data_IF_272798841366
#
_entry.id   IF_272798841366
#
_cell.length_a   1.000
_cell.length_b   1.000
_cell.length_c   1.000
_cell.angle_alpha   90.00
_cell.angle_beta   90.00
_cell.angle_gamma   90.00
#
_symmetry.space_group_name_H-M   'P 1'
#
loop_
_entity.id
_entity.type
_entity.pdbx_description
1 polymer ?
#
# COMPACT_ATOMS: atom_id res chain seq x y z
N UNK A 1 -18.93 -0.73 -50.53
CA UNK A 1 -18.16 0.00 -48.64
C UNK A 1 -18.22 1.73 -48.96
N UNK A 2 -18.85 2.16 -48.08
CA UNK A 2 -18.47 3.36 -47.97
C UNK A 2 -17.15 4.04 -47.65
N UNK A 3 -16.23 5.17 -47.67
CA UNK A 3 -14.96 5.21 -47.24
C UNK A 3 -14.86 5.76 -45.89
N UNK A 4 -13.88 5.00 -45.40
CA UNK A 4 -13.94 5.49 -43.89
C UNK A 4 -13.44 7.69 -43.90
N UNK A 5 -13.84 8.05 -42.58
CA UNK A 5 -13.61 9.16 -42.54
C UNK A 5 -11.88 9.07 -41.72
N UNK A 6 -11.33 10.51 -42.36
CA UNK A 6 -9.99 10.36 -42.05
C UNK A 6 -9.54 10.71 -40.48
N UNK A 7 -8.39 10.21 -40.06
CA UNK A 7 -8.20 10.51 -38.67
C UNK A 7 -8.04 12.11 -37.94
N UNK A 8 -8.56 12.82 -38.56
CA UNK A 8 -8.27 14.21 -38.44
C UNK A 8 -9.71 14.71 -37.50
N UNK A 9 -10.78 14.33 -38.06
CA UNK A 9 -11.80 14.79 -37.38
C UNK A 9 -12.23 14.45 -36.45
N UNK A 10 -12.20 13.42 -35.69
CA UNK A 10 -12.57 12.74 -33.96
C UNK A 10 -12.25 13.34 -32.92
N UNK A 11 -10.93 13.97 -33.46
CA UNK A 11 -10.46 15.02 -32.07
C UNK A 11 -10.93 16.34 -32.15
N UNK A 12 -11.72 17.30 -32.75
CA UNK A 12 -12.39 18.49 -32.57
C UNK A 12 -13.10 18.99 -31.43
N UNK A 13 -14.03 17.39 -30.91
CA UNK A 13 -14.60 17.72 -29.60
C UNK A 13 -14.31 16.48 -28.33
N UNK A 14 -13.60 16.83 -27.68
CA UNK A 14 -13.01 16.32 -26.64
C UNK A 14 -11.75 16.80 -25.91
N UNK A 15 -11.43 18.28 -25.96
CA UNK A 15 -10.23 19.07 -24.94
C UNK A 15 -11.41 19.79 -24.13
N UNK A 16 -12.20 19.53 -23.26
CA UNK A 16 -12.61 20.23 -21.76
C UNK A 16 -11.19 19.68 -20.96
N UNK A 17 -10.32 20.47 -21.24
CA UNK A 17 -9.14 20.52 -19.53
C UNK A 17 -9.91 21.18 -18.38
N UNK A 18 -10.32 20.67 -17.36
CA UNK A 18 -10.39 21.63 -16.48
C UNK A 18 -9.37 22.00 -15.63
N UNK A 19 -9.42 23.54 -15.73
CA UNK A 19 -8.03 24.27 -15.06
C UNK A 19 -8.21 23.83 -13.71
N UNK A 20 -6.93 24.49 -12.97
CA UNK A 20 -6.51 24.08 -11.83
C UNK A 20 -7.69 24.61 -10.61
N UNK A 21 -7.77 24.47 -9.76
CA UNK A 21 -9.01 24.74 -9.26
C UNK A 21 -7.89 26.14 -8.20
N UNK A 22 -8.31 27.68 -8.32
CA UNK A 22 -7.86 28.94 -7.50
C UNK A 22 -8.98 28.70 -6.18
N UNK A 23 -8.54 28.42 -5.17
CA UNK A 23 -9.15 28.83 -3.86
C UNK A 23 -9.01 29.72 -3.38
N UNK A 24 -9.92 30.24 -3.28
CA UNK A 24 -10.17 31.75 -2.20
C UNK A 24 -11.05 31.33 -0.93
N UNK A 25 -10.15 31.83 -0.09
CA UNK A 25 -10.80 31.64 1.31
C UNK A 25 -11.53 33.13 1.79
N UNK A 26 -12.91 33.28 1.74
CA UNK A 26 -13.15 34.86 2.38
C UNK A 26 -14.12 34.51 3.30
N UNK A 27 -14.17 35.02 4.41
CA UNK A 27 -14.57 35.23 5.74
C UNK A 27 -16.31 35.16 5.33
N UNK A 28 -17.58 34.64 5.91
CA UNK A 28 -19.03 34.81 5.81
C UNK A 28 -19.20 35.57 6.92
N UNK A 29 -19.94 37.17 5.89
CA UNK A 29 -20.88 38.04 6.20
C UNK A 29 -22.14 37.58 6.40
N UNK A 30 -22.46 37.80 7.75
CA UNK A 30 -24.24 37.23 8.18
C UNK A 30 -25.69 38.20 7.13
N UNK A 31 -26.82 38.14 6.95
CA UNK A 31 -27.75 38.25 6.55
C UNK A 31 -28.93 37.59 6.99
N UNK A 32 -29.90 38.25 7.49
CA UNK A 32 -31.07 38.25 8.29
C UNK A 32 -32.86 37.96 7.08
N UNK A 33 -33.59 37.13 7.95
CA UNK A 33 -34.69 37.50 7.41
C UNK A 33 -35.37 36.73 6.01
N UNK A 34 -35.92 35.74 5.78
CA UNK A 34 -37.66 35.89 5.90
C UNK A 34 -38.51 34.67 5.51
N UNK A 35 -39.16 34.15 6.79
CA UNK A 35 -40.47 33.15 6.24
C UNK A 35 -41.79 33.40 6.03
N UNK A 36 -42.79 32.96 5.71
CA UNK A 36 -43.08 32.13 5.69
C UNK A 36 -44.32 31.28 4.19
N UNK A 37 -45.07 30.66 4.48
CA UNK A 37 -45.43 29.13 5.57
C UNK A 37 -45.66 27.62 4.59
N UNK A 38 -45.47 26.73 5.59
CA UNK A 38 -46.43 25.39 5.49
C UNK A 38 -46.66 24.59 4.28
N UNK A 39 -45.95 23.62 4.26
CA UNK A 39 -46.85 22.23 4.09
C UNK A 39 -45.98 20.58 4.52
N UNK A 40 -47.07 20.15 5.38
CA UNK A 40 -46.11 18.79 5.90
C UNK A 40 -46.90 17.70 5.56
N UNK A 41 -45.95 16.73 5.13
CA UNK A 41 -46.94 15.14 6.06
C UNK A 41 -45.64 14.49 6.81
N UNK A 42 -45.23 14.06 8.02
CA UNK A 42 -45.38 12.86 8.73
C UNK A 42 -44.47 11.71 7.84
N UNK A 43 -43.15 11.40 9.08
CA UNK A 43 -43.32 9.88 9.50
C UNK A 43 -41.93 9.91 10.29
N UNK A 44 -42.47 9.38 11.12
CA UNK A 44 -41.81 8.65 12.67
C UNK A 44 -40.22 8.43 13.04
N UNK A 45 -40.00 8.70 13.86
CA UNK A 45 -39.47 8.52 14.93
C UNK A 45 -39.19 6.98 15.12
N UNK A 46 -37.71 6.91 15.33
CA UNK A 46 -37.40 5.73 16.48
C UNK A 46 -35.60 6.21 17.31
N UNK A 47 -36.01 5.69 18.73
CA UNK A 47 -35.28 6.31 19.92
C UNK A 47 -34.24 6.01 20.10
N UNK A 48 -32.89 6.66 20.27
CA UNK A 48 -31.42 7.01 20.85
C UNK A 48 -31.81 6.73 22.75
N UNK A 49 -30.89 5.22 22.92
CA UNK A 49 -30.83 5.53 24.07
C UNK A 49 -29.38 6.03 25.10
N UNK A 50 -29.65 6.50 26.26
CA UNK A 50 -28.69 7.44 27.26
C UNK A 50 -27.10 6.57 27.05
N UNK A 51 -26.71 7.95 27.42
CA UNK A 51 -25.40 7.70 27.78
C UNK A 51 -25.45 7.85 29.27
N UNK A 52 -24.54 7.02 30.48
CA UNK A 52 -23.99 7.38 31.68
C UNK A 52 -22.60 8.68 31.78
N UNK A 53 -23.03 9.62 32.81
CA UNK A 53 -21.83 10.58 33.11
C UNK A 53 -20.46 10.07 33.74
N UNK A 54 -19.57 10.66 33.71
CA UNK A 54 -18.54 10.13 34.61
C UNK A 54 -17.78 11.39 34.29
N UNK A 55 -17.18 12.66 35.30
CA UNK A 55 -16.36 13.54 35.49
C UNK A 55 -14.91 12.95 35.55
N UNK A 56 -13.93 13.50 34.91
CA UNK A 56 -12.47 13.69 35.35
C UNK A 56 -11.91 14.49 34.54
N UNK A 57 -11.20 15.19 35.23
CA UNK A 57 -10.68 16.66 35.79
C UNK A 57 -9.70 16.29 34.64
N UNK A 58 -9.44 17.66 33.89
CA UNK A 58 -8.28 17.97 32.99
C UNK A 58 -7.03 17.84 32.85
N UNK A 59 -6.31 17.11 31.51
CA UNK A 59 -4.92 17.35 31.31
C UNK A 59 -5.15 17.90 30.15
N UNK A 60 -3.56 19.19 29.82
CA UNK A 60 -4.19 20.13 29.04
C UNK A 60 -4.26 19.25 27.47
N UNK A 61 -5.37 19.44 26.96
CA UNK A 61 -5.44 19.27 25.18
C UNK A 61 -4.37 19.30 24.01
N UNK A 62 -3.16 18.62 23.72
CA UNK A 62 -2.69 18.78 22.32
C UNK A 62 -3.72 18.93 21.50
N UNK A 63 -4.00 19.93 20.68
CA UNK A 63 -4.96 19.96 19.99
C UNK A 63 -3.95 18.88 18.68
N UNK A 64 -4.61 17.93 18.60
CA UNK A 64 -4.19 16.75 17.70
C UNK A 64 -4.76 17.46 16.47
N UNK A 65 -4.32 17.75 15.45
CA UNK A 65 -4.67 17.43 13.91
C UNK A 65 -5.18 16.23 13.64
N UNK A 66 -6.51 16.53 12.80
CA UNK A 66 -7.08 15.23 12.77
C UNK A 66 -6.58 14.43 11.63
N UNK A 67 -6.15 13.15 12.47
CA UNK A 67 -5.33 12.47 11.25
C UNK A 67 -6.72 12.06 10.76
N UNK A 68 -6.07 11.68 8.72
CA UNK A 68 -7.02 11.21 7.87
C UNK A 68 -7.35 9.61 8.57
N UNK A 69 -8.47 9.23 8.20
CA UNK A 69 -9.31 7.43 8.28
C UNK A 69 -7.75 7.34 7.42
N UNK A 70 -7.26 7.04 6.53
CA UNK A 70 -5.95 6.07 5.92
C UNK A 70 -4.77 6.77 6.51
N UNK A 71 -4.23 7.20 7.60
CA UNK A 71 -3.11 7.19 8.71
C UNK A 71 -2.41 8.25 7.97
N UNK A 72 -2.93 9.17 6.93
CA UNK A 72 -2.14 10.45 6.24
C UNK A 72 -2.13 11.42 7.21
N UNK A 73 -1.01 12.30 7.64
CA UNK A 73 -0.93 13.95 7.82
C UNK A 73 -1.21 14.88 6.71
N UNK A 74 -2.21 15.62 7.21
CA UNK A 74 -2.23 16.83 6.03
C UNK A 74 -0.58 17.92 5.81
N UNK A 75 -0.64 18.11 4.89
CA UNK A 75 0.60 19.23 4.79
C UNK A 75 0.46 20.37 5.53
N UNK A 76 1.91 21.00 6.01
CA UNK A 76 0.98 22.40 6.28
C UNK A 76 0.20 23.41 5.52
N UNK A 77 -0.07 24.15 6.23
CA UNK A 77 -1.77 25.26 5.47
C UNK A 77 -0.54 26.26 4.67
N UNK A 78 0.77 26.40 5.08
CA UNK A 78 1.86 27.38 4.75
C UNK A 78 2.63 26.98 4.65
N UNK A 79 3.17 27.52 3.16
CA UNK A 79 4.84 26.32 2.11
C UNK A 79 5.75 27.22 2.90
N UNK A 80 6.78 25.37 3.43
CA UNK A 80 7.69 25.24 5.13
C UNK A 80 8.86 26.24 4.27
N UNK A 81 9.29 26.54 3.11
CA UNK A 81 10.47 27.32 2.51
C UNK A 81 10.31 28.49 2.26
N UNK A 82 11.23 29.40 2.46
CA UNK A 82 11.22 30.41 2.00
C UNK A 82 12.06 31.10 0.94
N UNK A 83 11.38 31.54 -0.26
CA UNK A 83 11.86 32.03 -1.40
C UNK A 83 12.11 33.86 -0.98
N UNK A 84 12.47 34.48 -2.67
CA UNK A 84 12.86 35.84 -2.83
C UNK A 84 11.11 36.51 -2.68
N UNK A 85 11.44 37.98 -2.35
CA UNK A 85 10.91 38.49 -2.53
C UNK A 85 9.06 38.22 -1.72
N UNK A 86 9.16 37.35 -0.49
CA UNK A 86 8.47 36.77 -0.30
C UNK A 86 7.30 35.68 -0.30
N UNK A 87 8.13 35.26 -1.43
CA UNK A 87 7.61 33.52 -1.77
C UNK A 87 7.75 32.91 -0.81
N UNK A 88 6.65 31.69 -0.55
CA UNK A 88 7.31 30.74 0.14
C UNK A 88 6.75 29.14 -0.55
N UNK A 89 7.52 28.50 -0.66
CA UNK A 89 7.54 27.26 -1.27
C UNK A 89 7.66 25.98 -0.79
N UNK A 90 7.03 24.94 -1.06
CA UNK A 90 7.72 23.29 -0.32
C UNK A 90 7.38 22.42 -1.53
N UNK A 91 7.87 20.88 -1.42
CA UNK A 91 7.24 19.68 -2.02
C UNK A 91 6.68 19.16 -1.33
N UNK A 92 5.54 19.60 -0.23
CA UNK A 92 4.58 18.85 0.29
C UNK A 92 3.41 18.53 -0.40
N UNK A 93 3.36 16.84 -0.34
CA UNK A 93 1.94 16.60 -1.43
C UNK A 93 1.97 17.39 -2.62
N UNK A 94 2.76 17.60 -3.39
CA UNK A 94 2.93 18.08 -4.74
C UNK A 94 3.93 19.44 -4.54
N UNK A 95 4.04 19.96 -5.46
CA UNK A 95 4.68 21.17 -5.33
C UNK A 95 4.01 22.55 -5.29
N UNK A 96 3.98 23.09 -3.94
CA UNK A 96 3.44 24.12 -3.95
C UNK A 96 3.87 25.83 -4.04
N UNK A 97 3.37 26.54 -3.63
CA UNK A 97 4.30 28.07 -4.25
C UNK A 97 2.87 29.19 -3.57
N UNK A 98 3.61 29.77 -2.37
CA UNK A 98 2.46 30.59 -2.41
C UNK A 98 3.17 32.35 -2.63
N UNK A 99 2.36 33.05 -3.54
CA UNK A 99 2.74 34.03 -4.21
C UNK A 99 1.89 35.45 -2.80
N UNK A 100 2.64 36.20 -2.42
CA UNK A 100 2.19 38.02 -1.88
C UNK A 100 1.46 38.63 -3.15
N UNK A 101 0.63 39.44 -2.88
CA UNK A 101 0.03 40.30 -3.54
C UNK A 101 1.32 40.92 -4.69
N UNK A 102 1.00 40.49 -6.26
CA UNK A 102 1.98 41.43 -7.07
C UNK A 102 1.77 40.72 -8.20
N UNK A 103 2.30 40.90 -9.61
CA UNK A 103 1.82 40.60 -10.67
C UNK A 103 3.26 39.77 -11.32
N UNK A 104 2.59 38.15 -10.75
CA UNK A 104 3.34 36.94 -11.41
C UNK A 104 3.38 36.09 -12.53
N UNK A 105 4.46 35.42 -13.37
CA UNK A 105 4.14 34.94 -13.96
C UNK A 105 5.25 33.47 -13.47
N UNK A 106 4.41 32.40 -13.26
CA UNK A 106 4.76 31.39 -12.39
C UNK A 106 5.16 30.10 -13.40
N UNK A 107 6.21 29.33 -13.70
CA UNK A 107 6.15 27.73 -14.13
C UNK A 107 6.57 26.84 -13.75
N UNK A 108 5.98 25.80 -13.77
CA UNK A 108 6.38 24.58 -13.25
C UNK A 108 7.05 23.47 -14.36
N UNK A 109 7.80 22.79 -14.35
CA UNK A 109 8.34 21.92 -15.13
C UNK A 109 8.50 21.02 -14.37
N UNK A 110 9.14 19.69 -15.42
CA UNK A 110 9.91 18.45 -14.79
C UNK A 110 11.38 18.78 -15.23
N UNK A 111 12.40 18.89 -14.26
CA UNK A 111 13.66 18.96 -14.75
C UNK A 111 14.58 18.19 -15.69
N UNK A 112 13.84 16.82 -15.21
CA UNK A 112 14.81 16.06 -15.94
C UNK A 112 14.25 16.29 -17.94
N UNK A 113 13.14 16.08 -18.05
CA UNK A 113 12.34 16.13 -19.33
C UNK A 113 11.92 17.39 -20.01
N UNK A 114 12.49 18.58 -19.04
CA UNK A 114 12.12 19.84 -19.69
C UNK A 114 10.50 20.02 -20.09
N UNK A 115 9.83 19.43 -19.12
CA UNK A 115 8.06 19.22 -19.87
C UNK A 115 7.38 19.84 -18.92
N UNK A 116 6.98 21.24 -19.70
CA UNK A 116 5.86 22.45 -18.88
C UNK A 116 4.90 21.75 -18.40
N UNK A 117 4.69 21.45 -17.03
CA UNK A 117 3.78 21.14 -16.30
C UNK A 117 2.79 22.03 -15.82
N UNK A 118 3.19 23.65 -15.51
CA UNK A 118 2.06 24.56 -15.33
C UNK A 118 2.90 25.64 -15.59
N UNK A 119 2.04 26.52 -16.52
CA UNK A 119 2.79 28.42 -16.91
C UNK A 119 1.55 29.28 -16.92
N UNK A 120 1.46 29.99 -15.45
CA UNK A 120 0.24 30.58 -15.87
C UNK A 120 0.78 32.51 -15.19
N UNK A 121 0.49 33.85 -15.72
CA UNK A 121 0.00 34.52 -14.56
C UNK A 121 -0.72 34.56 -13.26
N UNK A 122 -0.15 34.79 -12.15
CA UNK A 122 -0.88 35.23 -10.88
C UNK A 122 -0.66 36.43 -9.90
N UNK A 123 -1.68 36.64 -9.17
CA UNK A 123 -1.91 38.26 -8.74
C UNK A 123 -1.60 37.89 -7.27
N UNK A 124 -2.06 36.72 -6.57
CA UNK A 124 -1.71 36.68 -4.87
C UNK A 124 -1.95 35.57 -4.73
N UNK A 125 -1.65 34.35 -3.98
CA UNK A 125 -2.19 33.10 -3.32
C UNK A 125 -1.68 31.87 -3.91
N UNK A 126 -2.24 30.96 -3.70
CA UNK A 126 -1.39 29.51 -3.65
C UNK A 126 -1.55 28.61 -4.96
N UNK A 127 -0.30 28.27 -5.62
CA UNK A 127 -0.35 27.66 -6.99
C UNK A 127 -0.03 26.22 -6.60
N UNK A 128 -0.46 25.03 -7.23
CA UNK A 128 0.13 23.69 -6.71
C UNK A 128 -0.06 22.96 -7.89
N UNK A 129 0.83 21.82 -7.91
CA UNK A 129 1.11 21.22 -8.84
C UNK A 129 -0.24 20.04 -9.16
N UNK A 130 -0.83 19.61 -10.17
CA UNK A 130 -2.24 18.38 -10.27
C UNK A 130 -1.57 17.21 -9.61
N UNK A 131 -0.01 17.07 -10.06
CA UNK A 131 0.71 15.43 -9.74
C UNK A 131 1.56 15.89 -8.28
N UNK A 132 0.68 14.64 -7.64
CA UNK A 132 1.64 14.57 -6.10
C UNK A 132 2.28 13.54 -5.87
N UNK A 133 3.08 12.60 -6.66
CA UNK A 133 3.83 11.71 -6.68
C UNK A 133 5.11 12.73 -6.61
N UNK A 134 6.20 11.99 -7.13
CA UNK A 134 7.28 12.52 -7.04
C UNK A 134 7.79 12.83 -8.38
N UNK A 135 7.69 13.80 -8.78
CA UNK A 135 8.46 14.64 -10.00
C UNK A 135 9.55 15.86 -9.55
N UNK A 136 10.82 15.61 -9.80
CA UNK A 136 11.57 16.77 -9.94
C UNK A 136 11.81 17.86 -10.54
N UNK A 137 10.35 18.51 -9.56
CA UNK A 137 9.90 20.18 -10.11
C UNK A 137 11.04 20.87 -10.21
N UNK A 138 11.30 21.73 -11.47
CA UNK A 138 11.84 23.04 -11.12
C UNK A 138 10.71 24.32 -11.14
N UNK A 139 10.63 25.24 -10.37
CA UNK A 139 9.94 26.21 -9.96
C UNK A 139 10.87 27.59 -10.41
N UNK A 140 10.40 28.18 -11.39
CA UNK A 140 10.35 29.62 -11.97
C UNK A 140 9.60 30.58 -12.09
N UNK A 141 9.66 31.72 -11.57
CA UNK A 141 9.00 32.93 -11.04
C UNK A 141 9.81 34.33 -11.43
N UNK A 142 8.79 34.50 -12.47
CA UNK A 142 9.06 35.88 -12.92
C UNK A 142 8.12 37.33 -12.39
N UNK A 143 9.13 38.26 -12.66
CA UNK A 143 7.96 39.56 -12.11
C UNK A 143 8.36 40.35 -13.09
N UNK A 144 6.86 40.71 -14.15
CA UNK A 144 7.21 41.09 -15.24
C UNK A 144 8.29 40.43 -16.22
N UNK A 145 9.17 41.20 -16.73
CA UNK A 145 10.02 40.36 -17.44
C UNK A 145 11.24 39.94 -16.50
N UNK A 146 11.45 40.08 -15.38
CA UNK A 146 12.67 39.80 -14.48
C UNK A 146 12.76 38.26 -13.83
N UNK A 147 13.14 37.30 -14.19
CA UNK A 147 13.29 36.20 -13.06
C UNK A 147 14.13 36.63 -11.82
N UNK A 148 12.77 36.44 -10.70
CA UNK A 148 13.17 36.46 -9.47
C UNK A 148 13.71 35.56 -8.60
N UNK A 149 12.64 34.17 -9.24
CA UNK A 149 13.13 33.43 -8.33
C UNK A 149 13.43 31.88 -9.10
N UNK A 150 14.19 30.97 -9.00
CA UNK A 150 14.38 29.65 -9.97
C UNK A 150 14.86 29.34 -8.57
N UNK A 151 14.04 27.36 -8.45
CA UNK A 151 14.42 26.82 -7.70
C UNK A 151 14.66 25.02 -8.26
N UNK A 152 15.24 24.55 -8.63
CA UNK A 152 15.44 23.22 -8.61
C UNK A 152 15.23 22.15 -7.27
N UNK A 153 14.23 21.08 -7.73
CA UNK A 153 14.01 19.68 -6.36
C UNK A 153 15.39 19.96 -6.15
N UNK A 154 15.71 19.99 -4.98
CA UNK A 154 16.85 18.99 -4.15
C UNK A 154 16.83 19.01 -2.94
N UNK A 155 16.40 17.57 -2.50
CA UNK A 155 16.08 17.46 -1.21
C UNK A 155 17.68 16.65 -0.05
N UNK A 156 19.05 16.98 -1.12
CA UNK A 156 19.86 16.68 -0.22
C UNK A 156 20.01 16.82 1.11
N UNK A 157 20.43 16.25 2.13
CA UNK A 157 20.32 16.74 3.38
C UNK A 157 19.02 17.53 4.04
N UNK A 158 17.78 17.72 3.35
CA UNK A 158 16.40 18.23 3.52
C UNK A 158 15.85 17.38 4.14
N UNK A 159 15.06 17.64 5.08
CA UNK A 159 13.98 17.06 5.93
C UNK A 159 12.86 16.57 4.48
N UNK A 160 12.69 15.07 4.67
CA UNK A 160 11.82 14.70 3.80
C UNK A 160 10.86 13.41 4.54
N UNK A 161 9.63 13.63 4.08
CA UNK A 161 8.53 12.60 4.99
C UNK A 161 7.63 11.63 3.87
N UNK A 162 7.66 10.33 3.99
CA UNK A 162 7.23 9.56 3.43
C UNK A 162 5.81 8.95 4.48
N UNK A 163 4.86 8.80 3.85
CA UNK A 163 3.54 8.52 4.72
C UNK A 163 3.15 7.54 4.43
N UNK A 164 2.72 6.21 5.21
CA UNK A 164 2.45 4.71 4.67
C UNK A 164 0.66 4.60 4.96
N UNK A 165 0.34 4.11 4.08
CA UNK A 165 -1.47 4.00 4.61
C UNK A 165 -1.67 2.85 5.80
N UNK A 166 -2.07 3.27 6.91
CA UNK A 166 -2.30 2.69 7.73
C UNK A 166 -3.29 1.04 7.63
N UNK A 167 -3.22 0.02 8.00
CA UNK A 167 -4.24 -1.22 7.76
C UNK A 167 -3.61 -1.89 6.98
N UNK A 168 -2.54 -2.03 6.43
CA UNK A 168 -1.91 -2.45 4.93
C UNK A 168 -0.29 -2.98 5.40
N UNK A 169 -0.72 -4.09 5.98
CA UNK A 169 1.08 -4.59 6.69
C UNK A 169 2.11 -5.08 5.59
N UNK A 170 0.94 -6.18 4.68
CA UNK A 170 2.33 -6.73 3.90
C UNK A 170 2.13 -5.64 3.12
N UNK A 171 1.55 -4.88 2.59
CA UNK A 171 1.36 -3.83 0.94
C UNK A 171 3.18 -2.77 1.68
N UNK A 172 3.19 -2.43 3.44
CA UNK A 172 3.73 -1.64 3.72
C UNK A 172 4.74 -2.09 3.65
N UNK A 173 5.10 -3.43 3.93
CA UNK A 173 6.56 -3.95 3.75
C UNK A 173 6.96 -4.02 2.55
N UNK A 174 6.30 -4.56 1.58
CA UNK A 174 6.64 -4.39 0.01
C UNK A 174 6.76 -3.00 -0.14
N UNK A 175 6.34 -2.07 0.08
CA UNK A 175 6.79 -0.46 -0.34
C UNK A 175 7.68 0.16 0.61
N UNK A 176 8.25 -0.55 1.18
CA UNK A 176 9.65 0.20 2.65
C UNK A 176 10.66 0.57 2.10
N UNK A 177 10.98 -0.61 1.09
CA UNK A 177 12.29 -1.13 0.34
C UNK A 177 12.60 0.44 -0.35
N UNK A 178 11.28 1.01 -1.30
CA UNK A 178 11.29 1.78 -2.27
C UNK A 178 11.90 3.47 -1.58
N UNK A 179 11.14 3.26 -0.02
CA UNK A 179 11.06 4.55 0.31
C UNK A 179 13.01 4.71 0.98
N UNK A 180 13.38 3.41 1.29
CA UNK A 180 15.03 3.32 1.32
C UNK A 180 15.62 3.81 0.01
N UNK A 181 15.26 3.50 -0.84
CA UNK A 181 16.15 3.31 -2.38
C UNK A 181 15.53 4.99 -2.86
N UNK A 182 14.81 6.09 -2.20
CA UNK A 182 14.40 7.08 -2.22
C UNK A 182 15.25 7.71 -1.69
N UNK A 183 15.57 7.75 0.04
CA UNK A 183 16.54 8.33 1.09
C UNK A 183 18.00 8.16 0.60
N UNK A 184 18.33 6.93 0.10
CA UNK A 184 19.85 6.53 -0.74
C UNK A 184 19.81 7.44 -2.37
N UNK A 185 18.88 7.38 -2.88
CA UNK A 185 18.78 8.38 -4.40
C UNK A 185 18.99 9.89 -4.03
N UNK A 186 18.37 10.25 -3.81
CA UNK A 186 18.64 11.85 -3.03
C UNK A 186 19.05 12.38 -2.02
N UNK A 187 19.69 11.43 -1.03
CA UNK A 187 20.81 11.80 -0.02
C UNK A 187 20.29 12.69 1.36
N UNK A 188 18.58 12.36 1.31
CA UNK A 188 17.65 13.11 2.34
C UNK A 188 17.78 12.42 3.65
N UNK A 189 17.27 13.48 4.89
CA UNK A 189 16.81 12.52 5.68
C UNK A 189 15.61 12.51 5.88
N UNK A 190 15.43 11.07 5.91
CA UNK A 190 14.38 10.70 5.79
C UNK A 190 13.20 10.50 7.28
N UNK A 191 12.62 10.72 6.99
CA UNK A 191 11.22 10.52 7.72
C UNK A 191 10.17 9.60 7.79
N UNK A 192 10.23 8.59 7.91
CA UNK A 192 8.77 7.60 7.56
C UNK A 192 7.71 7.53 8.81
N UNK A 193 6.39 7.97 8.31
CA UNK A 193 4.95 8.10 8.88
C UNK A 193 4.17 6.48 8.93
N UNK A 194 4.28 5.55 9.65
CA UNK A 194 3.68 4.70 9.60
C UNK A 194 2.86 3.76 11.23
N UNK A 195 2.07 3.17 11.17
CA UNK A 195 1.55 2.50 12.70
C UNK A 195 2.73 2.19 13.39
N UNK A 196 2.60 1.86 15.45
CA UNK A 196 3.51 1.63 15.72
C UNK A 196 3.95 0.25 15.36
N UNK A 197 2.79 -1.11 15.38
CA UNK A 197 3.53 -2.05 15.06
C UNK A 197 4.70 -2.60 13.66
N UNK A 198 4.42 -1.46 12.71
CA UNK A 198 5.26 -1.56 11.52
C UNK A 198 6.54 -0.91 12.47
N UNK A 199 6.65 -0.07 12.76
CA UNK A 199 7.98 1.14 13.21
C UNK A 199 8.45 -0.27 14.16
N UNK A 200 7.75 -1.10 15.11
CA UNK A 200 8.29 -2.16 15.66
C UNK A 200 9.34 -3.09 15.09
N UNK A 201 8.96 -3.20 13.70
CA UNK A 201 9.70 -4.22 12.80
C UNK A 201 10.63 -3.50 12.45
N UNK A 202 10.48 -2.47 11.54
CA UNK A 202 11.52 -1.65 10.51
C UNK A 202 12.60 -0.85 11.25
N UNK A 203 11.98 0.01 12.37
CA UNK A 203 13.02 0.50 12.95
C UNK A 203 14.26 -0.19 13.70
N UNK A 204 14.61 -1.40 14.27
CA UNK A 204 15.97 -1.75 14.11
C UNK A 204 16.68 -2.15 12.85
N UNK A 205 16.37 -2.15 12.08
CA UNK A 205 17.12 -2.32 10.50
C UNK A 205 17.40 -0.97 10.20
N UNK A 206 17.10 0.34 10.44
CA UNK A 206 17.35 1.16 9.80
C UNK A 206 17.54 2.16 10.63
N UNK A 207 18.83 2.07 11.12
CA UNK A 207 18.88 3.37 12.10
C UNK A 207 19.18 4.80 11.53
N UNK A 208 19.26 4.68 10.56
CA UNK A 208 19.77 6.46 9.98
C UNK A 208 18.20 6.89 9.24
N UNK A 209 16.90 5.88 9.88
CA UNK A 209 15.82 6.58 9.21
C UNK A 209 15.18 6.83 10.65
N UNK A 210 14.25 7.68 10.51
CA UNK A 210 13.44 7.96 11.57
C UNK A 210 12.18 7.63 11.35
N UNK A 211 11.30 7.13 12.53
CA UNK A 211 9.91 6.46 12.19
C UNK A 211 9.07 6.93 13.41
N UNK A 212 8.13 7.57 13.29
CA UNK A 212 6.89 8.23 13.93
C UNK A 212 5.49 7.33 13.59
N UNK A 213 4.47 7.57 14.20
CA UNK A 213 3.30 7.84 14.02
C UNK A 213 2.54 8.76 13.75
N UNK A 214 1.75 8.47 13.00
CA UNK A 214 1.07 9.55 12.04
C UNK A 214 0.46 11.00 13.23
N UNK A 215 0.16 10.73 14.08
CA UNK A 215 -0.15 11.47 14.83
C UNK A 215 1.13 12.52 15.55
N UNK A 216 2.12 11.78 15.50
CA UNK A 216 3.12 12.56 15.79
C UNK A 216 4.27 13.07 14.73
N UNK A 217 3.78 13.18 13.48
CA UNK A 217 4.50 14.15 12.28
C UNK A 217 3.74 15.74 12.74
N UNK A 218 5.06 16.41 11.91
CA UNK A 218 4.85 17.83 12.53
C UNK A 218 5.05 18.35 10.63
N UNK A 219 3.75 18.59 10.39
CA UNK A 219 4.18 19.18 8.62
C UNK A 219 4.93 20.18 7.98
N UNK A 220 5.36 21.10 9.10
CA UNK A 220 6.06 22.34 8.95
C UNK A 220 7.59 21.99 8.89
N UNK A 221 7.68 20.74 9.22
CA UNK A 221 9.73 20.62 9.58
C UNK A 221 9.83 20.05 8.24
N UNK A 222 8.95 19.97 7.26
CA UNK A 222 9.36 18.86 5.97
C UNK A 222 9.53 20.04 4.82
N UNK A 223 10.57 19.68 3.57
CA UNK A 223 10.83 20.42 2.54
C UNK A 223 9.66 19.73 1.80
N UNK A 224 9.95 18.06 1.31
CA UNK A 224 8.75 17.48 0.55
C UNK A 224 7.90 16.40 1.86
N UNK A 225 7.01 15.79 0.94
CA UNK A 225 5.77 14.78 1.64
C UNK A 225 5.60 13.89 0.79
N UNK A 226 5.64 12.78 0.17
CA UNK A 226 4.95 11.53 -0.31
C UNK A 226 4.31 10.65 0.13
N UNK A 227 3.02 10.26 -0.52
CA UNK A 227 2.21 9.64 0.23
C UNK A 227 1.94 8.10 -0.44
N UNK A 228 2.65 6.78 0.45
CA UNK A 228 2.37 5.39 -0.28
C UNK A 228 1.09 5.06 0.02
N UNK A 229 0.12 4.04 -0.88
CA UNK A 229 -1.25 3.54 -0.63
C UNK A 229 -1.75 3.34 -1.62
N UNK A 230 -3.05 2.72 -1.59
CA UNK A 230 -4.11 2.16 -3.20
C UNK A 230 -5.03 3.29 -3.26
N UNK A 231 -4.74 4.18 -4.01
CA UNK A 231 -5.23 5.49 -4.58
C UNK A 231 -6.23 4.72 -5.82
N UNK A 232 -7.44 5.51 -5.93
CA UNK A 232 -8.63 5.28 -6.85
C UNK A 232 -9.18 6.27 -7.08
N UNK A 233 -9.53 6.19 -8.08
CA UNK A 233 -10.26 7.34 -8.98
C UNK A 233 -9.89 8.29 -9.29
N UNK A 234 -10.19 9.95 -9.09
CA UNK A 234 -9.31 10.89 -9.67
C UNK A 234 -7.91 11.08 -8.43
N UNK A 235 -7.67 10.83 -7.16
CA UNK A 235 -6.36 10.48 -6.57
C UNK A 235 -4.96 9.52 -7.19
N UNK A 236 -5.81 8.40 -7.81
CA UNK A 236 -5.10 7.85 -8.27
C UNK A 236 -4.06 8.28 -9.29
N UNK A 237 -5.15 9.80 -10.31
CA UNK A 237 -4.36 10.24 -11.13
C UNK A 237 -3.34 11.08 -10.73
N UNK A 238 -3.85 11.62 -9.14
CA UNK A 238 -2.57 12.80 -8.74
C UNK A 238 -1.55 11.83 -8.20
N UNK A 239 -1.21 10.57 -7.73
CA UNK A 239 -1.09 9.70 -6.63
C UNK A 239 -0.12 8.71 -7.41
N UNK A 240 -0.57 7.67 -8.27
CA UNK A 240 0.22 6.95 -9.34
C UNK A 240 0.26 6.63 -10.60
N UNK A 241 1.42 7.33 -11.14
CA UNK A 241 1.83 7.39 -12.46
C UNK A 241 1.60 5.82 -13.31
N UNK A 242 1.75 4.53 -12.22
CA UNK A 242 1.41 3.38 -12.78
C UNK A 242 0.42 2.52 -11.64
N UNK A 243 -0.90 1.86 -12.44
CA UNK A 243 -1.52 1.33 -11.89
C UNK A 243 -1.22 0.19 -10.94
N UNK A 244 -1.39 0.04 -9.91
CA UNK A 244 -0.83 -1.31 -9.16
C UNK A 244 -1.28 -3.47 -9.67
N UNK A 245 -2.51 -2.79 -10.32
CA UNK A 245 -3.07 -3.77 -11.56
C UNK A 245 -1.74 -4.34 -12.63
N UNK A 246 -1.09 -2.80 -12.57
CA UNK A 246 -0.40 -3.13 -14.38
C UNK A 246 1.23 -3.66 -13.86
N UNK A 247 1.52 -2.90 -12.61
CA UNK A 247 2.98 -3.32 -12.49
C UNK A 247 3.26 -4.06 -11.02
N UNK A 248 2.35 -4.22 -10.42
CA UNK A 248 1.92 -4.81 -9.29
C UNK A 248 2.29 -3.72 -7.78
N UNK A 249 1.07 -4.78 -6.65
CA UNK A 249 0.88 -4.06 -5.57
C UNK A 249 1.92 -2.72 -4.84
N UNK A 250 3.33 -3.67 -4.84
CA UNK A 250 4.36 -3.30 -4.23
C UNK A 250 5.41 -2.26 -5.39
N UNK A 251 5.44 -2.86 -6.26
CA UNK A 251 6.54 -2.01 -6.96
C UNK A 251 5.70 -0.56 -7.48
N UNK A 252 4.29 -0.15 -7.52
CA UNK A 252 3.66 1.06 -7.81
C UNK A 252 4.28 2.10 -6.50
N UNK A 253 4.57 1.74 -5.51
CA UNK A 253 5.39 2.87 -4.82
C UNK A 253 6.92 3.25 -5.20
N UNK A 254 7.39 2.23 -6.04
CA UNK A 254 8.53 2.84 -7.13
C UNK A 254 8.43 3.92 -7.96
N UNK A 255 7.23 3.84 -8.22
CA UNK A 255 6.41 4.40 -9.68
C UNK A 255 6.19 6.00 -8.84
N UNK A 256 5.83 5.66 -7.88
CA UNK A 256 5.28 7.43 -6.79
C UNK A 256 6.44 7.72 -6.08
N UNK A 257 7.67 7.14 -6.35
CA UNK A 257 8.72 7.84 -5.96
C UNK A 257 9.72 8.06 -7.01
N UNK A 258 9.66 7.41 -7.78
CA UNK A 258 10.66 7.98 -9.32
C UNK A 258 11.40 7.18 -9.04
N UNK A 259 12.02 5.93 -8.33
CA UNK A 259 13.25 4.98 -8.25
C UNK A 259 12.82 4.21 -8.97
N UNK A 260 14.38 2.99 -9.03
CA UNK A 260 14.14 1.49 -9.47
C UNK A 260 13.00 0.62 -8.75
N UNK A 261 12.48 0.17 -9.73
CA UNK A 261 11.21 -0.64 -10.03
C UNK A 261 11.48 -1.83 -8.98
N UNK A 262 12.69 -2.67 -9.25
CA UNK A 262 13.39 -3.79 -8.68
C UNK A 262 12.69 -3.92 -7.21
N UNK A 263 12.06 -5.17 -6.95
CA UNK A 263 11.53 -5.66 -5.05
C UNK A 263 12.84 -5.79 -4.54
N UNK A 264 12.64 -5.64 -2.81
CA UNK A 264 13.75 -5.74 -2.42
C UNK A 264 12.78 -6.09 -0.99
N UNK A 265 13.59 -6.90 -0.23
CA UNK A 265 13.23 -7.14 1.54
C UNK A 265 13.54 -6.24 2.07
N UNK A 266 12.80 -6.07 2.85
CA UNK A 266 13.33 -4.74 4.03
C UNK A 266 14.23 -5.75 5.02
N UNK A 267 15.31 -4.66 5.16
CA UNK A 267 15.93 -5.14 6.69
C UNK A 267 14.85 -5.37 7.74
N UNK A 268 15.03 -6.38 8.66
CA UNK A 268 14.56 -6.93 10.00
C UNK A 268 14.91 -7.35 10.63
N UNK A 269 15.37 -6.61 11.81
CA UNK A 269 16.30 -7.28 12.88
C UNK A 269 15.56 -7.46 13.66
N UNK A 270 15.50 -8.95 14.26
CA UNK A 270 15.03 -8.83 15.89
C UNK A 270 15.75 -9.29 17.05
N UNK A 271 14.74 -8.66 18.10
CA UNK A 271 15.94 -8.37 19.39
C UNK A 271 15.92 -9.58 20.13
N UNK A 272 14.98 -10.68 19.87
CA UNK A 272 15.58 -12.38 20.15
C UNK A 272 15.21 -12.95 18.79
N UNK A 273 16.30 -13.53 17.97
CA UNK A 273 16.50 -14.20 17.29
C UNK A 273 16.95 -16.16 17.28
N UNK A 274 16.48 -16.13 18.40
CA UNK A 274 16.26 -17.87 19.03
C UNK A 274 15.17 -18.53 18.17
N UNK A 275 15.84 -19.94 17.88
CA UNK A 275 14.90 -21.20 17.22
C UNK A 275 14.15 -21.46 18.04
N UNK A 276 12.66 -20.96 18.23
CA UNK A 276 10.86 -21.20 18.72
C UNK A 276 11.10 -23.06 19.11
N UNK A 277 10.67 -23.49 17.90
CA UNK A 277 10.51 -24.61 18.01
C UNK A 277 12.02 -25.72 17.31
N UNK A 278 12.42 -26.50 18.37
CA UNK A 278 12.80 -27.49 17.81
C UNK A 278 12.95 -28.68 17.04
N UNK A 279 13.77 -28.80 15.94
CA UNK A 279 13.12 -30.03 14.78
C UNK A 279 13.01 -28.88 13.72
N UNK A 280 12.53 -30.13 12.69
CA UNK A 280 12.28 -29.32 11.24
C UNK A 280 10.61 -28.63 10.85
N UNK A 281 10.44 -27.73 11.03
CA UNK A 281 8.78 -26.72 11.06
C UNK A 281 8.17 -26.47 9.25
N UNK A 282 7.58 -26.04 9.25
CA UNK A 282 6.88 -25.41 7.90
C UNK A 282 5.66 -24.64 8.67
N UNK A 283 5.57 -23.14 8.09
CA UNK A 283 4.48 -22.45 8.85
C UNK A 283 3.42 -22.43 7.78
N UNK A 284 2.52 -22.26 7.67
CA UNK A 284 1.08 -21.98 7.09
C UNK A 284 0.39 -20.86 7.56
N UNK A 285 0.14 -20.18 6.32
CA UNK A 285 -1.05 -19.18 6.48
C UNK A 285 -2.54 -19.31 5.17
N UNK A 286 -3.12 -19.95 5.74
CA UNK A 286 -4.46 -20.09 4.47
C UNK A 286 -5.09 -19.35 4.95
N UNK A 287 -5.71 -18.32 5.77
CA UNK A 287 -6.75 -16.83 6.10
C UNK A 287 -6.25 -15.34 5.32
N UNK A 288 -7.56 -15.36 5.02
CA UNK A 288 -7.47 -13.98 4.18
C UNK A 288 -8.93 -13.01 4.22
N UNK A 289 -9.11 -12.05 4.43
CA UNK A 289 -9.93 -11.20 4.57
C UNK A 289 -11.12 -11.59 3.22
N UNK A 290 -10.67 -11.88 2.27
CA UNK A 290 -10.95 -12.14 0.57
C UNK A 290 -11.62 -13.13 0.62
N UNK A 291 -12.49 -13.81 0.10
CA UNK A 291 -12.28 -15.20 0.33
C UNK A 291 -11.73 -15.62 -1.21
N UNK A 292 -11.81 -15.10 -2.25
CA UNK A 292 -10.96 -15.15 -3.17
C UNK A 292 -9.67 -15.48 -3.25
N UNK A 293 -8.77 -14.80 -2.38
CA UNK A 293 -7.45 -15.03 -1.68
C UNK A 293 -6.95 -16.13 -0.87
N UNK A 294 -8.23 -17.31 -0.18
CA UNK A 294 -8.18 -18.14 0.13
C UNK A 294 -7.84 -19.69 -0.55
N UNK A 295 -7.14 -20.17 0.07
CA UNK A 295 -7.24 -21.92 -0.90
C UNK A 295 -7.91 -22.95 -0.93
N UNK A 296 -9.48 -22.36 -1.37
CA UNK A 296 -10.70 -23.10 -1.50
C UNK A 296 -11.08 -24.39 -2.07
N UNK A 297 -9.85 -25.05 -2.13
CA UNK A 297 -9.83 -26.63 -2.34
C UNK A 297 -10.20 -27.40 -1.83
N UNK A 298 -11.22 -27.98 -1.85
CA UNK A 298 -11.98 -29.48 -0.71
C UNK A 298 -11.16 -30.63 -0.33
N UNK A 299 -10.20 -30.26 0.75
CA UNK A 299 -9.89 -31.09 1.30
C UNK A 299 -8.06 -31.18 0.90
N UNK A 300 -8.02 -29.89 0.08
CA UNK A 300 -6.65 -29.32 -0.17
C UNK A 300 -5.43 -29.19 0.78
N UNK A 301 -5.78 -28.83 2.07
CA UNK A 301 -4.94 -28.33 3.18
C UNK A 301 -4.70 -29.79 4.20
N UNK A 302 -6.11 -30.83 4.33
CA UNK A 302 -5.80 -31.76 4.86
C UNK A 302 -4.41 -32.60 3.92
N UNK A 303 -4.47 -32.60 2.49
CA UNK A 303 -3.55 -33.31 1.56
C UNK A 303 -2.34 -32.61 1.92
N UNK A 304 -2.02 -31.45 2.26
CA UNK A 304 -0.70 -31.02 2.44
C UNK A 304 -0.09 -31.02 3.66
N UNK A 305 -1.13 -31.16 4.89
CA UNK A 305 -0.76 -31.78 6.20
C UNK A 305 -0.32 -32.81 6.36
N UNK A 306 -0.96 -34.34 5.78
CA UNK A 306 -0.62 -35.07 5.38
C UNK A 306 0.68 -35.89 4.92
N UNK A 307 0.77 -34.68 3.97
CA UNK A 307 2.36 -35.33 3.05
C UNK A 307 3.45 -34.09 3.94
N UNK A 308 3.25 -33.53 4.73
CA UNK A 308 3.99 -32.61 5.09
C UNK A 308 4.75 -33.34 6.78
N UNK A 309 3.64 -34.37 7.44
CA UNK A 309 3.83 -35.12 8.06
C UNK A 309 4.63 -36.12 8.19
N UNK A 310 4.17 -36.56 6.78
CA UNK A 310 4.91 -38.49 6.27
C UNK A 310 6.07 -37.68 5.98
N UNK A 311 6.43 -36.49 5.28
CA UNK A 311 7.79 -36.17 5.32
C UNK A 311 8.77 -35.84 6.68
N UNK A 312 8.02 -35.91 7.97
CA UNK A 312 8.92 -35.62 8.76
C UNK A 312 8.76 -34.29 9.40
N UNK A 313 7.88 -33.41 9.12
CA UNK A 313 7.77 -31.68 8.89
C UNK A 313 6.81 -31.47 10.18
N UNK A 314 7.11 -31.01 11.46
CA UNK A 314 5.45 -30.54 11.89
C UNK A 314 5.33 -28.90 11.25
N UNK A 315 4.37 -28.95 11.73
CA UNK A 315 2.96 -27.98 10.62
C UNK A 315 2.86 -26.59 12.21
N UNK A 316 2.85 -25.66 12.13
CA UNK A 316 2.63 -24.20 12.75
C UNK A 316 1.86 -23.08 11.85
N UNK A 317 0.57 -23.01 12.51
CA UNK A 317 -0.18 -22.18 11.56
C UNK A 317 0.56 -20.93 12.09
N UNK A 318 0.46 -20.05 11.26
CA UNK A 318 1.26 -18.73 11.73
C UNK A 318 0.11 -17.46 11.34
N UNK A 319 -1.06 -17.62 11.27
CA UNK A 319 -2.46 -17.21 11.04
C UNK A 319 -2.95 -17.63 11.97
N UNK A 320 -4.43 -16.79 12.40
CA UNK A 320 -5.66 -17.69 13.65
C UNK A 320 -6.85 -17.57 13.52
N UNK A 321 -6.92 -19.05 12.37
CA UNK A 321 -8.24 -19.05 11.89
C UNK A 321 -9.18 -18.29 12.93
N UNK A 322 -10.07 -18.20 12.03
CA UNK A 322 -11.75 -16.85 13.34
C UNK A 322 -12.23 -18.42 13.75
N UNK A 323 -12.62 -18.71 15.25
CA UNK A 323 -13.24 -19.98 15.37
C UNK A 323 -14.83 -20.04 14.44
N UNK A 324 -15.13 -18.49 14.14
CA UNK A 324 -16.53 -18.58 13.57
C UNK A 324 -16.65 -18.75 12.17
N UNK A 325 -15.77 -19.08 11.43
CA UNK A 325 -15.79 -19.03 10.15
C UNK A 325 -14.82 -20.79 9.68
N UNK A 326 -15.66 -21.01 9.59
CA UNK A 326 -15.67 -22.94 8.90
C UNK A 326 -15.20 -22.51 7.48
N UNK A 327 -13.92 -22.83 7.36
CA UNK A 327 -13.30 -22.92 5.39
C UNK A 327 -12.21 -24.26 5.52
N UNK A 328 -12.27 -24.28 4.60
CA UNK A 328 -10.85 -25.55 3.89
C UNK A 328 -9.99 -25.70 5.01
N UNK A 329 -9.31 -24.43 5.63
CA UNK A 329 -8.25 -24.70 6.43
C UNK A 329 -8.49 -24.73 7.71
N UNK A 330 -9.75 -24.51 7.99
CA UNK A 330 -10.53 -25.36 9.24
C UNK A 330 -9.97 -26.94 9.65
N UNK A 331 -9.73 -27.42 8.47
CA UNK A 331 -9.40 -28.70 8.04
C UNK A 331 -8.12 -29.59 8.79
N UNK A 332 -7.36 -28.26 8.71
CA UNK A 332 -5.75 -28.46 9.63
C UNK A 332 -6.30 -28.80 11.02
N UNK A 333 -5.74 -30.25 10.95
CA UNK A 333 -5.69 -30.68 12.47
C UNK A 333 -4.50 -31.14 13.23
N UNK A 334 -4.00 -31.19 14.54
CA UNK A 334 -2.88 -31.96 14.46
C UNK A 334 -2.00 -30.98 14.46
N UNK A 335 -1.52 -29.64 14.29
CA UNK A 335 -0.56 -28.79 14.30
C UNK A 335 0.13 -28.78 15.52
N UNK A 336 1.07 -28.42 15.14
CA UNK A 336 2.50 -28.74 16.45
C UNK A 336 2.27 -27.42 17.28
N UNK A 337 1.65 -26.24 16.83
CA UNK A 337 1.35 -25.14 17.90
C UNK A 337 0.82 -24.10 16.06
N UNK A 338 0.14 -23.19 17.26
CA UNK A 338 -1.19 -22.45 16.45
C UNK A 338 -0.52 -20.79 17.03
N UNK A 339 -0.02 -20.08 16.30
CA UNK A 339 0.05 -18.58 17.11
C UNK A 339 -1.40 -17.92 17.33
N UNK A 340 -1.48 -17.25 18.62
CA UNK A 340 -2.50 -16.20 18.92
C UNK A 340 -3.19 -15.29 18.25
N UNK A 341 -4.06 -14.72 18.31
CA UNK A 341 -4.47 -13.81 16.94
C UNK A 341 -3.60 -12.54 17.70
N UNK A 342 -3.20 -12.30 18.76
CA UNK A 342 -3.11 -11.49 19.27
C UNK A 342 -1.29 -11.34 19.31
N UNK A 343 -0.50 -12.57 19.10
CA UNK A 343 0.61 -12.54 18.29
C UNK A 343 1.12 -11.52 17.94
N UNK A 344 2.38 -10.63 18.77
CA UNK A 344 2.87 -9.36 17.72
C UNK A 344 3.70 -9.56 16.46
N UNK A 345 4.02 -8.87 15.50
CA UNK A 345 4.56 -9.53 14.50
C UNK A 345 5.96 -9.62 14.34
N UNK A 346 6.57 -8.94 15.42
CA UNK A 346 8.57 -9.21 15.56
C UNK A 346 8.33 -10.99 16.00
N UNK A 347 7.47 -11.54 16.64
CA UNK A 347 7.19 -12.91 16.93
C UNK A 347 6.89 -13.59 16.37
N UNK A 348 5.70 -13.57 15.36
CA UNK A 348 5.36 -13.90 13.96
C UNK A 348 6.61 -13.93 13.03
N UNK A 349 7.72 -12.85 12.59
CA UNK A 349 8.81 -12.67 11.95
C UNK A 349 9.74 -13.73 12.26
N UNK A 350 9.58 -13.85 13.90
CA UNK A 350 10.52 -15.32 14.36
C UNK A 350 10.05 -16.47 14.30
N UNK A 351 8.99 -16.68 13.68
CA UNK A 351 8.75 -18.18 13.75
C UNK A 351 8.73 -18.67 12.15
N UNK A 352 8.63 -17.67 11.18
CA UNK A 352 8.62 -17.57 9.70
C UNK A 352 9.84 -17.69 9.38
N UNK A 353 10.94 -16.60 10.08
CA UNK A 353 12.34 -16.63 9.62
C UNK A 353 13.04 -18.13 9.81
N UNK A 354 12.79 -18.90 11.13
CA UNK A 354 13.52 -20.41 11.69
C UNK A 354 12.65 -21.45 10.87
N UNK A 355 11.37 -21.31 10.01
CA UNK A 355 11.10 -21.96 9.63
C UNK A 355 12.16 -22.72 7.96
N UNK A 356 11.76 -23.79 7.83
CA UNK A 356 12.09 -24.35 6.24
C UNK A 356 11.24 -23.98 5.05
N UNK A 357 10.00 -23.50 5.32
CA UNK A 357 9.20 -22.61 4.69
C UNK A 357 7.99 -22.20 4.95
N UNK A 358 7.40 -20.89 4.60
CA UNK A 358 5.62 -20.37 4.27
C UNK A 358 5.28 -21.35 3.47
N UNK A 359 4.38 -21.87 3.56
CA UNK A 359 2.93 -22.39 2.72
C UNK A 359 2.03 -21.31 2.81
N UNK A 360 1.50 -20.32 1.78
CA UNK A 360 0.39 -19.49 2.12
C UNK A 360 -0.02 -18.59 0.98
N UNK A 361 -1.11 -18.10 0.95
CA UNK A 361 -2.11 -16.98 0.26
C UNK A 361 -1.23 -15.76 0.05
N UNK A 362 -1.62 -15.09 -0.17
CA UNK A 362 -1.98 -13.41 -0.75
C UNK A 362 -1.84 -12.64 0.61
N UNK A 363 -1.19 -12.08 1.50
CA UNK A 363 -1.72 -11.54 2.54
C UNK A 363 -0.66 -11.04 3.67
N UNK A 364 -0.29 -10.39 4.45
CA UNK A 364 0.75 -9.60 5.38
C UNK A 364 1.71 -10.62 6.11
N UNK A 365 1.14 -12.25 6.29
CA UNK A 365 2.23 -13.08 6.68
C UNK A 365 3.27 -13.73 5.66
N UNK A 366 2.72 -13.55 4.11
CA UNK A 366 3.82 -13.66 2.98
C UNK A 366 4.50 -12.60 2.88
N UNK A 367 4.27 -11.75 2.57
CA UNK A 367 4.89 -10.46 2.68
C UNK A 367 6.31 -10.32 3.78
N UNK A 368 5.60 -10.86 5.01
CA UNK A 368 6.56 -11.05 6.35
C UNK A 368 7.60 -11.94 6.12
N UNK A 369 6.80 -13.16 5.92
CA UNK A 369 7.60 -14.32 5.52
C UNK A 369 8.65 -13.61 4.48
N UNK A 370 8.67 -13.51 3.24
CA UNK A 370 9.39 -12.43 2.04
C UNK A 370 10.78 -11.47 3.14
N UNK A 371 9.76 -10.89 3.83
CA UNK A 371 10.98 -9.81 4.45
C UNK A 371 11.50 -10.38 5.45
N UNK A 372 11.74 -11.27 6.22
CA UNK A 372 12.64 -12.82 6.89
C UNK A 372 13.52 -13.10 6.43
N UNK A 373 13.41 -13.49 4.85
CA UNK A 373 14.24 -14.28 4.34
C UNK A 373 13.44 -15.39 4.06
N UNK A 374 12.31 -15.77 4.77
CA UNK A 374 11.84 -17.06 4.56
C UNK A 374 11.05 -17.81 3.36
N UNK A 375 11.66 -18.65 2.67
CA UNK A 375 11.07 -19.01 1.71
C UNK A 375 9.33 -19.64 1.22
N UNK A 376 8.67 -19.26 0.44
CA UNK A 376 7.33 -18.93 0.17
C UNK A 376 6.87 -19.46 -0.73
N UNK A 377 5.88 -20.54 -0.64
CA UNK A 377 4.91 -21.29 -1.57
C UNK A 377 3.96 -20.41 -1.44
N UNK A 378 3.49 -19.67 -2.28
CA UNK A 378 2.61 -18.64 -2.75
C UNK A 378 1.06 -19.37 -3.63
N UNK A 379 0.23 -19.48 -3.20
CA UNK A 379 -0.87 -19.76 -3.76
C UNK A 379 -2.30 -19.20 -3.84
N UNK A 380 -2.12 -18.45 -5.09
CA UNK A 380 -3.25 -17.57 -5.85
C UNK A 380 -3.60 -17.67 -7.13
N UNK A 381 -5.01 -17.47 -6.80
CA UNK A 381 -5.60 -17.68 -9.25
C UNK A 381 -6.24 -16.61 -8.43
N UNK A 382 -6.70 -15.38 -7.83
CA UNK A 382 -7.41 -14.11 -8.09
C UNK A 382 -6.05 -13.08 -8.41
N UNK A 383 -5.07 -13.09 -8.58
CA UNK A 383 -4.16 -12.34 -9.17
C UNK A 383 -3.11 -13.03 -9.68
N UNK A 384 -2.87 -12.45 -10.40
CA UNK A 384 -1.36 -12.69 -11.60
C UNK A 384 -0.19 -12.69 -10.61
N UNK A 385 1.18 -13.14 -11.10
CA UNK A 385 2.08 -13.40 -10.63
C UNK A 385 2.93 -12.17 -10.15
N UNK A 386 2.60 -10.68 -11.04
CA UNK A 386 3.19 -10.12 -10.98
C UNK A 386 2.97 -8.78 -9.90
N UNK A 387 1.27 -9.67 -9.01
CA UNK A 387 0.82 -8.32 -8.17
C UNK A 387 1.79 -8.21 -6.54
N UNK A 388 2.11 -9.43 -6.16
CA UNK A 388 3.38 -9.64 -5.05
C UNK A 388 4.81 -9.80 -5.23
N UNK A 389 5.49 -10.35 -4.74
CA UNK A 389 6.72 -10.11 -4.81
C UNK A 389 6.93 -11.93 -5.34
N UNK A 390 8.66 -12.17 -6.19
CA UNK A 390 8.83 -12.72 -6.95
C UNK A 390 9.15 -14.22 -5.82
N UNK A 391 8.85 -15.25 -6.60
CA UNK A 391 8.80 -16.70 -5.82
C UNK A 391 8.52 -17.43 -7.05
N UNK A 392 9.85 -18.59 -7.13
CA UNK A 392 10.01 -19.95 -7.88
C UNK A 392 8.75 -21.07 -7.00
N UNK A 393 8.00 -20.71 -6.33
CA UNK A 393 7.34 -21.16 -6.06
C UNK A 393 5.98 -20.79 -5.81
N UNK A 394 5.56 -19.71 -6.61
CA UNK A 394 3.92 -19.06 -6.97
C UNK A 394 3.24 -20.74 -7.52
N UNK A 395 1.96 -20.58 -7.24
CA UNK A 395 1.10 -21.50 -7.11
C UNK A 395 -0.34 -21.15 -7.93
N UNK A 396 -0.76 -20.99 -9.19
CA UNK A 396 -1.49 -20.70 -9.77
C UNK A 396 -2.16 -21.79 -11.01
N UNK A 397 -3.48 -21.58 -11.02
CA UNK A 397 -4.09 -22.33 -12.52
C UNK A 397 -4.33 -21.82 -13.33
N UNK A 398 -3.80 -21.47 -14.62
CA UNK A 398 -3.70 -20.79 -15.84
C UNK A 398 -5.50 -21.54 -16.80
N UNK A 399 -5.34 -22.49 -16.59
CA UNK A 399 -6.81 -23.63 -17.18
C UNK A 399 -8.15 -22.91 -16.84
N UNK A 400 -7.69 -22.36 -15.16
CA UNK A 400 -9.23 -21.57 -14.65
C UNK A 400 -9.02 -20.14 -15.15
N UNK A 401 -10.53 -19.35 -14.45
CA UNK A 401 -10.53 -18.29 -14.38
C UNK A 401 -9.92 -17.77 -13.35
N UNK A 402 -8.62 -16.93 -14.00
CA UNK A 402 -7.49 -16.00 -13.32
C UNK A 402 -7.27 -14.85 -13.19
N UNK A 403 -6.73 -14.29 -12.42
CA UNK A 403 -5.85 -12.79 -12.37
C UNK A 403 -7.19 -11.41 -12.18
N UNK A 404 -8.46 -11.85 -11.69
CA UNK A 404 -9.53 -11.10 -12.17
C UNK A 404 -8.96 -9.77 -11.06
N UNK A 405 -8.39 -9.66 -10.19
CA UNK A 405 -7.79 -8.29 -9.21
C UNK A 405 -6.99 -7.41 -10.62
N UNK A 406 -6.62 -8.28 -11.46
CA UNK A 406 -5.76 -7.66 -11.99
C UNK A 406 -5.98 -6.82 -13.78
N UNK A 407 -7.09 -7.55 -13.79
CA UNK A 407 -7.82 -7.07 -14.78
C UNK A 407 -9.13 -5.84 -14.81
N UNK A 408 -8.89 -4.68 -14.92
CA UNK A 408 -8.99 -3.12 -14.63
C UNK A 408 -10.38 -3.32 -15.52
N UNK A 409 -11.02 -4.38 -16.63
CA UNK A 409 -12.23 -4.55 -17.02
C UNK A 409 -13.56 -5.14 -16.06
N UNK A 410 -13.40 -6.08 -14.86
CA UNK A 410 -13.59 -7.03 -14.11
C UNK A 410 -14.36 -5.74 -13.13
N UNK A 411 -14.05 -4.84 -12.71
CA UNK A 411 -14.08 -3.75 -11.70
C UNK A 411 -14.23 -4.70 -10.24
N UNK A 412 -12.78 -5.18 -9.97
CA UNK A 412 -12.93 -5.73 -8.72
C UNK A 412 -13.17 -4.81 -7.32
N UNK A 413 -13.76 -5.42 -6.45
CA UNK A 413 -14.16 -4.95 -5.09
C UNK A 413 -13.01 -5.19 -4.21
N UNK A 414 -12.55 -4.27 -3.65
CA UNK A 414 -11.44 -5.27 -2.83
C UNK A 414 -12.19 -4.61 -1.43
N UNK A 415 -12.96 -4.30 -1.24
CA UNK A 415 -14.27 -4.26 0.15
C UNK A 415 -14.66 -4.76 0.10
N UNK A 416 -15.62 -5.92 -0.89
CA UNK A 416 -16.39 -7.15 -0.65
C UNK A 416 -15.49 -8.28 -0.72
N UNK A 417 -15.86 -9.12 0.73
CA UNK A 417 -14.97 -10.24 1.12
C UNK A 417 -15.15 -11.63 0.14
N UNK A 418 -16.38 -11.39 -0.79
CA UNK A 418 -16.93 -12.32 -1.86
C UNK A 418 -16.63 -12.12 -2.84
N UNK A 419 -16.04 -11.26 -3.26
CA UNK A 419 -15.50 -10.42 -5.13
C UNK A 419 -15.09 -11.57 -6.05
N UNK A 420 -16.11 -11.67 -6.65
CA UNK A 420 -16.03 -12.57 -7.50
C UNK A 420 -16.74 -11.89 -8.58
N UNK A 421 -15.97 -10.70 -9.40
CA UNK A 421 -16.68 -10.07 -10.46
C UNK A 421 -17.22 -10.83 -12.16
N UNK A 422 -16.36 -12.05 -12.36
CA UNK A 422 -17.03 -12.41 -13.30
C UNK A 422 -17.37 -13.85 -13.34
N UNK A 423 -18.14 -14.50 -11.56
CA UNK A 423 -18.92 -15.41 -12.08
C UNK A 423 -19.37 -15.48 -10.39
N UNK A 424 -19.30 -14.28 -9.36
CA UNK A 424 -19.99 -14.41 -8.46
C UNK A 424 -21.65 -15.15 -8.38
N UNK A 425 -21.87 -15.71 -7.82
CA UNK A 425 -23.51 -17.11 -7.71
C UNK A 425 -23.88 -17.43 -8.67
N UNK A 426 -22.87 -18.20 -9.10
CA UNK A 426 -22.95 -19.28 -10.05
C UNK A 426 -21.65 -20.47 -9.90
N UNK A 427 -21.99 -21.73 -10.01
CA UNK A 427 -21.31 -22.74 -9.82
C UNK A 427 -19.49 -22.74 -9.69
N UNK A 428 -19.24 -21.96 -10.89
CA UNK A 428 -17.51 -20.99 -11.09
C UNK A 428 -17.67 -20.23 -10.22
N UNK A 429 -17.84 -19.86 -9.12
CA UNK A 429 -17.61 -19.18 -8.50
C UNK A 429 -16.42 -19.31 -7.48
N UNK A 430 -15.33 -18.33 -7.64
CA UNK A 430 -13.99 -18.65 -6.79
C UNK A 430 -13.23 -20.18 -7.38
N UNK A 431 -13.77 -20.43 -8.30
CA UNK A 431 -12.81 -21.29 -9.58
C UNK A 431 -11.43 -21.41 -9.47
N UNK A 432 -10.66 -20.30 -9.17
CA UNK A 432 -9.32 -19.70 -8.92
C UNK A 432 -8.71 -20.02 -7.71
N UNK A 433 -9.36 -20.16 -7.13
CA UNK A 433 -9.10 -21.20 -5.81
C UNK A 433 -9.23 -22.53 -5.66
N UNK A 434 -10.32 -22.86 -5.92
CA UNK A 434 -11.28 -24.31 -6.01
C UNK A 434 -10.17 -25.50 -7.03
N UNK A 435 -9.71 -24.72 -8.40
CA UNK A 435 -9.11 -25.57 -9.31
C UNK A 435 -8.09 -25.39 -8.93
N UNK A 436 -6.96 -25.06 -8.46
CA UNK A 436 -5.65 -24.87 -7.92
C UNK A 436 -5.58 -26.38 -7.51
N UNK A 437 -4.84 -27.22 -7.78
CA UNK A 437 -4.83 -28.92 -7.59
C UNK A 437 -3.63 -28.79 -6.24
N UNK A 438 -4.38 -29.72 -5.37
CA UNK A 438 -2.68 -30.55 -4.62
C UNK A 438 -1.75 -30.72 -4.83
N UNK A 439 -2.00 -31.38 -5.92
CA UNK A 439 -0.41 -31.61 -6.96
C UNK A 439 0.47 -30.56 -7.13
N UNK A 440 -0.34 -29.13 -7.78
CA UNK A 440 0.34 -28.08 -7.98
C UNK A 440 1.00 -27.66 -6.40
N UNK A 441 0.59 -27.79 -5.60
CA UNK A 441 0.92 -27.34 -4.35
C UNK A 441 1.98 -28.26 -3.94
N UNK A 442 2.27 -29.68 -4.00
CA UNK A 442 3.22 -30.46 -2.89
C UNK A 442 3.68 -30.44 -4.16
N UNK A 443 4.07 -30.01 -6.01
CA UNK A 443 5.32 -30.48 -6.16
C UNK A 443 6.08 -28.73 -5.86
N UNK A 444 5.13 -27.86 -5.75
CA UNK A 444 5.73 -26.94 -5.21
C UNK A 444 6.48 -26.49 -3.97
N UNK A 445 6.18 -26.58 -2.90
CA UNK A 445 6.56 -27.71 -1.75
C UNK A 445 7.92 -28.53 -1.86
N UNK A 446 7.96 -29.57 -2.10
CA UNK A 446 8.97 -30.36 -2.70
C UNK A 446 9.96 -29.58 -3.11
N UNK A 447 10.16 -29.11 -4.35
CA UNK A 447 10.88 -28.67 -4.92
C UNK A 447 11.80 -27.37 -3.99
N UNK A 448 11.27 -26.76 -3.41
CA UNK A 448 11.12 -25.41 -2.69
C UNK A 448 11.90 -26.60 -1.34
N UNK A 449 11.38 -27.13 -0.38
CA UNK A 449 12.16 -27.71 0.37
C UNK A 449 13.23 -28.76 0.42
N UNK A 450 13.25 -29.15 -1.07
CA UNK A 450 14.72 -29.89 -1.71
C UNK A 450 16.06 -28.80 -2.08
N UNK A 451 15.44 -27.44 -2.78
CA UNK A 451 16.53 -26.53 -2.62
C UNK A 451 16.86 -25.97 -1.43
N UNK A 452 16.11 -25.61 -0.03
CA UNK A 452 16.44 -25.53 1.09
C UNK A 452 17.13 -26.52 1.60
N UNK A 453 17.38 -27.74 1.29
CA UNK A 453 17.84 -28.77 2.24
C UNK A 453 19.14 -28.70 1.96
N UNK A 454 20.40 -28.87 3.44
CA UNK A 454 21.39 -28.88 3.15
C UNK A 454 21.78 -30.28 2.33
N UNK A 455 22.66 -29.73 1.32
CA UNK A 455 23.34 -31.03 0.45
C UNK A 455 23.62 -31.89 0.88
N UNK A 456 22.59 -33.41 0.68
CA UNK A 456 22.61 -34.32 0.81
C UNK A 456 23.74 -35.44 0.33
N UNK A 457 24.22 -36.49 0.75
CA UNK A 457 24.68 -37.67 0.40
C UNK A 457 24.20 -38.53 -1.15
N UNK A 458 24.82 -38.61 -1.93
CA UNK A 458 23.75 -39.33 -3.00
C UNK A 458 23.50 -40.39 -2.85
N UNK A 459 23.33 -41.15 -1.65
CA UNK A 459 22.01 -42.06 -1.27
C UNK A 459 21.09 -41.91 -0.21
N UNK A 460 20.79 -40.25 -0.34
CA UNK A 460 19.38 -40.16 0.51
C UNK A 460 18.50 -38.97 -0.77
N UNK A 461 18.74 -39.36 -2.29
CA UNK A 461 18.25 -38.29 -2.90
C UNK A 461 17.03 -38.94 -3.60
N UNK A 462 16.45 -39.88 -3.64
CA UNK A 462 15.26 -40.76 -3.93
C UNK A 462 13.73 -40.48 -2.74
N UNK A 463 13.62 -40.31 -1.58
CA UNK A 463 12.59 -40.78 -0.90
C UNK A 463 11.46 -39.77 -0.86
N UNK A 464 11.38 -38.48 -2.03
CA UNK A 464 10.39 -37.04 -2.03
C UNK A 464 9.36 -37.30 -2.70
N UNK A 465 9.23 -38.06 -4.10
CA UNK A 465 8.62 -38.45 -5.25
C UNK A 465 7.47 -39.53 -4.70
N UNK A 466 7.21 -40.65 -4.35
CA UNK A 466 6.58 -41.38 -4.24
C UNK A 466 4.80 -40.76 -3.30
#
# INVERSE_FOLDING_TARGET
MPPSPSYSDANARRSAHEPPKVTFCGSPQTLDAHAPPAFAPRSRAPQVPAAPTGTHAGSPAHIQAPTHARGFAPPADIPTWSGTEGVRFDFNDGCRVLLPDGDWTVRLSDMHTDTPLFDAQIGAGIVTSTRRHFVPFQIEIDSGEKRVFKHQFDAHGKPVLIQFEAGRLGEALGWFGYAVKFQRQHRCRLTCAMPAPLIALLKPGYPDIEFVTPELVKPECYYATYRLGRFTGDEARAYQPSAPQLVGVHRSAAYMLGVDPREAPPRIELADDSRPLAGRYVCIAAQSALRCARWERPGGWRQVQRFLTAAGYRIVCVDSPSPDVADESSALAQVAHVLPPDTPWTERARWLRHAACLIGVPGDLAWLAWAVGAPVVLISGFTHPVSEFDTPYRVINFHACNSCWNDASANFDDADASACPRHAGTLRQFECARLVSYAQVKHAAVRLLEACAPPRSPAQAHAFLD
#
